data_IF_936439509185
#
_entry.id   IF_936439509185
#
_cell.length_a   1.000
_cell.length_b   1.000
_cell.length_c   1.000
_cell.angle_alpha   90.00
_cell.angle_beta   90.00
_cell.angle_gamma   90.00
#
_symmetry.space_group_name_H-M   'P 1'
#
loop_
_entity.id
_entity.type
_entity.pdbx_description
1 polymer ?
#
# COMPACT_ATOMS: atom_id res chain seq x y z
N UNK A 1 7.07 -23.06 10.40
CA UNK A 1 5.80 -23.64 10.90
C UNK A 1 5.48 -23.93 12.61
N UNK A 2 6.63 -25.36 12.61
CA UNK A 2 6.54 -24.96 14.49
C UNK A 2 6.50 -23.66 15.05
N UNK A 3 6.97 -22.78 14.87
CA UNK A 3 6.81 -21.49 15.56
C UNK A 3 5.62 -21.15 15.40
N UNK A 4 5.05 -20.77 14.61
CA UNK A 4 3.77 -20.18 14.59
C UNK A 4 2.38 -21.11 14.78
N UNK A 5 2.34 -22.44 15.38
CA UNK A 5 1.85 -23.28 16.15
C UNK A 5 1.98 -22.78 17.73
N UNK A 6 3.51 -22.75 17.73
CA UNK A 6 3.62 -22.57 19.96
C UNK A 6 3.00 -21.26 19.92
N UNK A 7 2.59 -20.02 19.01
CA UNK A 7 2.35 -18.61 19.35
C UNK A 7 0.96 -18.45 19.38
N UNK A 8 0.34 -19.56 18.08
CA UNK A 8 -1.19 -20.18 18.41
C UNK A 8 -2.02 -20.76 19.60
N UNK A 9 -1.10 -21.44 20.10
CA UNK A 9 -1.52 -21.86 21.12
C UNK A 9 -1.30 -20.91 22.78
N UNK A 10 -0.95 -19.78 22.68
CA UNK A 10 -1.10 -18.60 23.24
C UNK A 10 -2.44 -18.05 22.58
N UNK A 11 -3.25 -18.21 22.17
CA UNK A 11 -4.13 -17.18 21.90
C UNK A 11 -5.39 -18.29 22.38
N UNK A 12 -6.48 -17.46 23.08
CA UNK A 12 -7.56 -18.01 23.34
C UNK A 12 -8.41 -18.50 22.49
N UNK A 13 -9.04 -20.15 22.21
CA UNK A 13 -9.66 -20.89 21.73
C UNK A 13 -10.79 -20.77 21.76
N UNK A 14 -11.56 -19.08 20.70
CA UNK A 14 -12.72 -18.47 20.63
C UNK A 14 -12.29 -17.97 19.07
N UNK A 15 -13.45 -18.00 18.55
CA UNK A 15 -13.85 -17.70 17.32
C UNK A 15 -13.20 -15.70 17.01
N UNK A 16 -13.53 -15.02 18.14
CA UNK A 16 -12.85 -13.86 18.74
C UNK A 16 -11.35 -13.71 18.03
N UNK A 17 -10.44 -14.43 17.98
CA UNK A 17 -9.42 -14.36 18.01
C UNK A 17 -9.03 -14.75 16.38
N UNK A 18 -9.68 -15.02 15.41
CA UNK A 18 -9.65 -15.74 13.94
C UNK A 18 -8.28 -14.16 13.46
N UNK A 19 -8.69 -12.59 13.43
CA UNK A 19 -8.24 -11.40 13.39
C UNK A 19 -6.46 -12.09 13.46
N UNK A 20 -6.40 -11.68 14.98
CA UNK A 20 -5.50 -11.75 15.75
C UNK A 20 -4.17 -12.84 15.14
N UNK A 21 -5.08 -14.28 15.13
CA UNK A 21 -4.34 -15.41 14.62
C UNK A 21 -3.97 -15.40 13.06
N UNK A 22 -4.54 -14.68 12.42
CA UNK A 22 -4.34 -14.31 10.63
C UNK A 22 -2.79 -13.33 10.92
N UNK A 23 -3.11 -12.41 11.71
CA UNK A 23 -2.04 -11.46 11.74
C UNK A 23 -0.61 -12.36 12.29
N UNK A 24 -0.79 -13.13 13.07
CA UNK A 24 0.56 -13.81 13.61
C UNK A 24 1.06 -14.95 12.80
N UNK A 25 0.16 -15.76 11.64
CA UNK A 25 0.31 -16.34 10.84
C UNK A 25 1.21 -14.88 9.41
N UNK A 26 0.61 -14.20 9.13
CA UNK A 26 1.27 -13.54 8.34
C UNK A 26 2.68 -12.90 9.05
N UNK A 27 3.39 -12.28 10.23
CA UNK A 27 3.96 -11.11 10.83
C UNK A 27 4.59 -13.06 10.87
N UNK A 28 4.78 -14.38 10.83
CA UNK A 28 6.02 -15.29 11.41
C UNK A 28 6.34 -15.97 9.89
N UNK A 29 5.39 -16.04 8.82
CA UNK A 29 5.66 -16.25 7.68
C UNK A 29 5.87 -15.15 6.25
N UNK A 30 5.17 -13.80 6.66
CA UNK A 30 5.20 -13.07 5.91
C UNK A 30 3.80 -13.25 4.53
N UNK A 31 3.67 -13.79 4.86
CA UNK A 31 2.11 -14.64 4.42
C UNK A 31 0.89 -15.42 4.50
N UNK A 32 -0.05 -15.60 4.14
CA UNK A 32 -1.07 -16.58 5.03
C UNK A 32 -0.55 -17.99 3.31
N UNK A 33 -0.53 -18.89 4.28
CA UNK A 33 -0.45 -20.72 3.70
C UNK A 33 -1.66 -20.68 4.07
N UNK A 34 -2.04 -22.19 3.33
CA UNK A 34 -2.89 -23.17 3.35
C UNK A 34 -2.61 -23.34 4.31
N UNK A 35 -1.17 -24.48 5.29
CA UNK A 35 -1.41 -25.13 5.79
C UNK A 35 -1.53 -23.78 7.54
N UNK A 36 -1.50 -22.84 7.37
CA UNK A 36 -1.92 -21.83 8.11
C UNK A 36 -3.23 -21.35 8.94
N UNK A 37 -3.76 -21.18 7.72
CA UNK A 37 -5.07 -21.18 7.56
C UNK A 37 -5.91 -22.54 8.37
N UNK A 38 -6.00 -24.15 8.20
CA UNK A 38 -5.62 -24.95 8.82
C UNK A 38 -5.14 -25.11 10.31
N UNK A 39 -4.54 -24.56 10.67
CA UNK A 39 -4.27 -24.98 12.00
C UNK A 39 -4.80 -23.27 12.45
N UNK A 40 -5.14 -22.59 11.89
CA UNK A 40 -6.41 -21.50 12.85
C UNK A 40 -7.50 -22.53 12.80
N UNK A 41 -7.93 -23.02 12.19
CA UNK A 41 -9.17 -23.40 12.15
C UNK A 41 -9.24 -24.74 12.80
N UNK A 42 -8.09 -25.74 13.38
CA UNK A 42 -8.40 -26.65 14.14
C UNK A 42 -7.81 -25.74 15.91
N UNK A 43 -7.56 -24.92 15.56
CA UNK A 43 -7.29 -23.90 17.32
C UNK A 43 -8.68 -23.55 17.88
N UNK A 44 -9.07 -22.59 16.64
CA UNK A 44 -10.31 -21.77 16.89
C UNK A 44 -11.49 -22.79 17.21
N UNK A 45 -11.84 -23.98 16.27
CA UNK A 45 -12.60 -25.64 16.26
C UNK A 45 -13.81 -24.25 15.71
N UNK A 46 -13.10 -23.96 14.27
CA UNK A 46 -14.04 -23.16 12.76
C UNK A 46 -13.67 -24.42 11.87
N UNK A 47 -14.47 -24.53 10.60
CA UNK A 47 -14.54 -24.60 9.34
C UNK A 47 -13.14 -23.77 8.47
N UNK A 48 -12.19 -24.48 8.03
CA UNK A 48 -11.29 -23.47 6.98
C UNK A 48 -11.88 -22.67 6.26
N UNK A 49 -13.45 -22.74 5.56
CA UNK A 49 -13.87 -21.57 5.11
C UNK A 49 -14.30 -20.69 5.76
N UNK A 50 -14.44 -20.80 6.86
CA UNK A 50 -14.83 -19.83 7.87
C UNK A 50 -13.35 -18.96 8.22
N UNK A 51 -11.87 -19.47 7.84
CA UNK A 51 -11.16 -18.69 8.19
C UNK A 51 -10.77 -18.35 6.81
N UNK A 52 -10.87 -18.96 5.97
CA UNK A 52 -10.47 -18.34 4.11
C UNK A 52 -11.07 -16.63 4.14
N UNK A 53 -12.66 -16.97 4.25
CA UNK A 53 -13.50 -15.51 4.35
C UNK A 53 -12.84 -14.19 4.86
N UNK A 54 -12.52 -13.88 5.97
CA UNK A 54 -11.99 -13.04 6.54
C UNK A 54 -10.21 -13.06 5.92
N UNK A 55 -9.24 -14.12 5.64
CA UNK A 55 -8.64 -14.02 5.20
C UNK A 55 -8.05 -13.25 3.72
N UNK A 56 -9.62 -13.78 2.97
CA UNK A 56 -9.30 -12.96 1.55
C UNK A 56 -10.36 -11.76 1.43
N UNK A 57 -11.18 -11.27 2.56
CA UNK A 57 -11.98 -10.41 2.74
C UNK A 57 -10.86 -8.75 3.26
N UNK A 58 -9.92 -8.79 3.91
CA UNK A 58 -9.23 -7.98 4.14
C UNK A 58 -8.10 -7.84 3.44
N UNK A 59 -7.22 -6.62 2.42
CA UNK A 59 -6.76 -6.66 1.69
C UNK A 59 -5.19 -6.50 2.18
N UNK A 60 -5.02 -6.38 3.48
CA UNK A 60 -3.71 -6.67 4.37
C UNK A 60 -2.95 -7.99 4.45
N UNK A 61 -3.70 -9.14 3.91
CA UNK A 61 -3.60 -10.23 4.06
C UNK A 61 -3.39 -10.42 2.76
N UNK A 62 -1.55 -11.00 2.83
CA UNK A 62 -1.00 -11.91 1.53
C UNK A 62 -1.22 -13.31 1.40
N UNK A 63 -1.15 -13.47 0.48
CA UNK A 63 -1.56 -14.85 -0.13
C UNK A 63 -0.58 -16.10 -0.90
N UNK A 64 0.21 -15.06 -0.79
CA UNK A 64 1.83 -15.58 -1.42
C UNK A 64 2.87 -15.34 -0.89
N UNK A 65 4.31 -15.61 -0.91
CA UNK A 65 5.05 -14.69 -0.51
C UNK A 65 5.16 -13.50 -0.97
N UNK A 66 5.69 -12.77 -0.33
CA UNK A 66 5.76 -11.25 -0.62
C UNK A 66 7.24 -10.98 -0.93
N UNK A 67 7.07 -10.45 -2.30
CA UNK A 67 8.56 -9.98 -2.47
C UNK A 67 9.62 -9.83 -1.98
N UNK A 68 11.17 -9.93 -2.41
CA UNK A 68 12.32 -9.07 -1.13
C UNK A 68 11.85 -7.83 -0.74
N UNK A 69 11.77 -6.77 -1.51
CA UNK A 69 11.20 -4.96 -1.41
C UNK A 69 10.04 -5.01 -1.90
N UNK A 70 9.04 -4.39 -0.96
CA UNK A 70 7.48 -4.28 -1.22
C UNK A 70 7.51 -3.13 -1.24
N UNK A 71 6.98 -2.66 -2.36
CA UNK A 71 7.10 -1.18 -2.67
C UNK A 71 5.31 -0.87 -2.88
N UNK A 72 4.92 -0.31 -2.00
CA UNK A 72 3.08 -0.14 -1.91
C UNK A 72 2.85 1.48 -2.00
N UNK A 73 2.30 1.94 -3.15
CA UNK A 73 1.86 2.76 -4.14
C UNK A 73 0.89 3.65 -3.42
N UNK A 74 0.76 5.17 -2.60
CA UNK A 74 -0.49 5.60 -2.25
C UNK A 74 -1.22 5.98 -3.07
N UNK A 75 -2.70 5.78 -2.91
CA UNK A 75 -3.65 6.10 -3.87
C UNK A 75 -4.47 6.96 -2.95
N UNK A 76 -4.06 7.49 -1.56
CA UNK A 76 -4.82 8.70 -1.33
C UNK A 76 -5.09 10.02 -1.77
N UNK A 77 -6.33 10.49 -1.70
CA UNK A 77 -6.19 11.76 -2.27
C UNK A 77 -5.40 13.01 -2.54
N UNK A 78 -4.82 12.97 -1.46
CA UNK A 78 -3.53 14.00 -1.28
C UNK A 78 -2.79 13.33 -2.35
N UNK A 79 -2.62 12.14 -2.17
CA UNK A 79 -1.14 11.56 -3.22
C UNK A 79 -1.03 12.05 -4.58
N UNK A 80 -2.85 11.59 -5.05
CA UNK A 80 -3.54 11.51 -6.41
C UNK A 80 -3.05 13.38 -6.56
N UNK A 81 -3.66 14.38 -6.01
CA UNK A 81 -3.91 16.06 -6.33
C UNK A 81 -2.04 16.39 -6.34
N UNK A 82 -1.75 15.91 -5.97
CA UNK A 82 0.10 16.28 -5.89
C UNK A 82 0.92 15.58 -6.94
N UNK A 83 0.40 14.86 -8.03
CA UNK A 83 0.78 13.88 -8.37
C UNK A 83 1.31 12.46 -8.94
N UNK A 84 0.90 12.04 -7.35
CA UNK A 84 1.21 10.49 -6.96
C UNK A 84 1.38 9.47 -8.22
N UNK A 85 0.41 10.11 -9.25
CA UNK A 85 -0.05 9.22 -10.03
C UNK A 85 1.51 8.70 -11.20
N UNK A 86 2.30 9.98 -11.76
CA UNK A 86 3.36 10.05 -12.06
C UNK A 86 4.37 8.94 -11.17
N UNK A 87 4.41 9.12 -9.76
CA UNK A 87 5.34 8.55 -8.75
C UNK A 87 4.89 6.92 -9.22
N UNK A 88 3.84 6.29 -9.45
CA UNK A 88 3.50 5.15 -9.45
C UNK A 88 4.07 4.23 -10.86
N UNK A 89 3.92 4.97 -11.77
CA UNK A 89 4.46 5.29 -13.87
C UNK A 89 5.97 5.13 -13.13
N UNK A 90 6.50 5.93 -12.82
CA UNK A 90 8.01 5.96 -12.14
C UNK A 90 8.48 3.83 -11.78
N UNK A 91 7.57 3.85 -10.83
CA UNK A 91 7.96 2.54 -10.66
C UNK A 91 7.64 1.68 -11.18
N UNK A 92 6.52 1.44 -11.86
CA UNK A 92 6.22 0.68 -12.73
C UNK A 92 7.24 1.00 -14.46
N UNK A 93 8.23 1.80 -14.33
CA UNK A 93 8.85 1.73 -15.59
C UNK A 93 10.37 0.99 -14.93
N UNK A 94 10.86 1.56 -14.03
CA UNK A 94 11.86 1.23 -13.38
C UNK A 94 12.20 -0.21 -12.94
N UNK A 95 10.97 -0.89 -12.78
CA UNK A 95 10.69 -2.22 -12.51
C UNK A 95 10.26 -3.18 -13.31
N UNK A 96 9.83 -2.40 -14.56
CA UNK A 96 9.22 -3.54 -15.61
C UNK A 96 7.69 -4.42 -14.82
N UNK A 97 7.25 -4.33 -13.77
CA UNK A 97 6.24 -4.69 -13.57
C UNK A 97 4.57 -3.71 -13.80
N UNK A 98 3.36 -4.19 -13.33
CA UNK A 98 2.58 -3.72 -13.13
C UNK A 98 2.11 -3.66 -11.79
N UNK A 99 1.32 -2.43 -11.58
CA UNK A 99 0.79 -2.25 -10.26
C UNK A 99 0.04 -3.42 -9.93
N UNK A 100 0.28 -4.42 -8.96
CA UNK A 100 -0.47 -5.78 -8.33
C UNK A 100 0.62 -6.49 -8.73
N UNK A 101 1.72 -6.65 -9.16
CA UNK A 101 2.50 -7.35 -10.08
C UNK A 101 4.03 -7.57 -9.10
N UNK A 102 4.75 -8.78 -8.95
CA UNK A 102 5.89 -8.67 -8.70
C UNK A 102 6.86 -8.99 -10.07
N UNK A 103 7.93 -8.32 -9.75
CA UNK A 103 9.30 -8.40 -10.77
C UNK A 103 9.53 -9.73 -11.05
N UNK A 104 9.59 -10.20 -12.39
CA UNK A 104 10.12 -11.66 -12.78
C UNK A 104 11.09 -12.50 -11.99
N UNK A 105 11.81 -11.95 -10.96
CA UNK A 105 12.73 -12.30 -9.97
C UNK A 105 12.65 -12.33 -8.86
N UNK A 106 10.94 -12.06 -8.59
CA UNK A 106 10.38 -11.79 -7.44
C UNK A 106 11.16 -10.77 -6.13
N UNK A 107 12.13 -10.13 -6.92
CA UNK A 107 12.98 -9.20 -5.83
C UNK A 107 12.24 -8.15 -5.36
N UNK A 108 11.59 -7.23 -6.78
CA UNK A 108 10.82 -6.69 -6.07
C UNK A 108 9.26 -6.80 -6.58
N UNK A 109 8.26 -6.08 -5.90
CA UNK A 109 6.71 -6.21 -6.20
C UNK A 109 6.18 -4.59 -6.02
N UNK A 110 5.46 -3.92 -6.28
CA UNK A 110 4.24 -3.38 -6.45
C UNK A 110 3.43 -3.01 -6.56
N UNK A 111 2.46 -2.82 -5.32
CA UNK A 111 1.46 -3.06 -4.83
C UNK A 111 0.32 -1.34 -4.38
N UNK A 112 -0.72 -1.85 -4.34
CA UNK A 112 -1.72 -0.86 -4.21
C UNK A 112 -1.80 -0.49 -2.55
N UNK A 113 -1.88 1.02 -2.19
CA UNK A 113 -1.50 1.25 -1.08
C UNK A 113 -3.10 2.12 -0.65
N UNK A 114 -3.65 1.90 0.57
CA UNK A 114 -4.91 2.57 1.18
C UNK A 114 -4.17 3.86 1.83
N UNK A 115 -5.49 4.74 1.92
CA UNK A 115 -4.56 5.68 2.86
C UNK A 115 -4.76 5.30 4.24
N UNK A 116 -3.03 5.41 5.20
CA UNK A 116 -3.22 5.13 6.14
C UNK A 116 -3.00 6.33 7.62
N UNK A 117 -3.42 7.62 6.52
CA UNK A 117 -3.17 9.02 6.99
C UNK A 117 -1.94 9.51 7.21
N UNK A 118 -1.03 9.25 6.57
CA UNK A 118 0.29 9.73 6.92
C UNK A 118 0.78 11.15 5.56
N UNK A 119 -0.36 11.34 5.32
CA UNK A 119 -1.26 12.76 4.13
C UNK A 119 -0.08 13.66 4.49
N UNK A 120 0.52 14.25 5.51
CA UNK A 120 2.20 14.62 5.63
C UNK A 120 3.19 14.54 4.69
N UNK A 121 3.07 13.57 4.25
CA UNK A 121 4.35 13.08 3.39
C UNK A 121 4.03 13.07 1.89
N UNK A 122 2.72 13.78 1.05
CA UNK A 122 2.35 13.25 0.01
C UNK A 122 3.15 14.22 -0.71
N UNK A 123 3.01 13.48 -2.16
CA UNK A 123 3.15 12.12 -2.39
C UNK A 123 4.08 11.14 -2.07
N UNK A 124 4.13 9.82 -1.70
CA UNK A 124 4.81 8.99 -1.01
C UNK A 124 4.27 7.43 -1.45
N UNK A 125 5.44 6.90 -0.99
CA UNK A 125 5.44 5.51 -0.93
C UNK A 125 5.70 4.62 0.28
N UNK A 126 4.99 3.35 0.22
CA UNK A 126 5.93 2.37 1.54
C UNK A 126 6.57 1.75 0.99
N UNK A 127 7.88 1.48 1.47
CA UNK A 127 9.26 0.32 1.70
C UNK A 127 8.81 -0.54 2.60
N UNK A 128 8.41 -1.93 2.31
CA UNK A 128 8.40 -2.52 3.33
C UNK A 128 7.50 -1.98 4.53
N UNK A 129 6.58 -1.68 4.40
CA UNK A 129 5.70 -0.49 5.33
C UNK A 129 6.46 0.77 6.19
N UNK A 130 7.48 0.89 6.04
CA UNK A 130 7.95 2.31 5.89
C UNK A 130 7.92 3.52 5.49
N UNK A 131 7.35 4.74 5.32
CA UNK A 131 6.97 5.69 4.99
C UNK A 131 8.00 6.08 4.54
N UNK A 132 7.90 6.34 2.59
CA UNK A 132 9.11 7.07 2.02
C UNK A 132 8.75 8.28 1.24
N UNK A 133 8.78 9.69 2.10
CA UNK A 133 8.19 11.16 1.07
C UNK A 133 8.30 12.19 1.88
N UNK A 134 7.76 12.93 1.14
CA UNK A 134 7.45 13.50 0.11
C UNK A 134 8.58 13.37 -1.34
N UNK A 135 8.09 12.66 -2.25
CA UNK A 135 8.74 12.30 -3.29
C UNK A 135 8.75 13.55 -4.50
N UNK A 136 9.73 13.65 -4.89
CA UNK A 136 9.86 14.43 -6.35
C UNK A 136 10.37 13.15 -7.44
N UNK A 137 9.44 13.61 -9.13
CA UNK A 137 9.83 12.61 -9.79
C UNK A 137 11.01 12.50 -10.04
N UNK A 138 12.12 13.14 -9.53
CA UNK A 138 13.50 12.58 -9.52
C UNK A 138 13.79 12.06 -8.36
N UNK A 139 13.24 12.24 -7.37
CA UNK A 139 13.75 11.00 -6.02
C UNK A 139 13.10 10.24 -6.36
N UNK A 140 11.87 9.94 -6.82
CA UNK A 140 11.31 8.35 -7.57
C UNK A 140 11.93 7.69 -8.22
N UNK A 141 12.98 8.25 -9.43
CA UNK A 141 13.53 7.28 -10.07
C UNK A 141 14.86 7.65 -8.93
N UNK A 142 15.14 7.87 -7.90
CA UNK A 142 16.23 7.73 -7.61
C UNK A 142 16.24 6.65 -6.33
N UNK A 143 15.20 6.57 -5.77
CA UNK A 143 14.46 5.89 -5.23
C UNK A 143 14.42 3.88 -5.69
N UNK A 144 13.61 4.27 -6.84
CA UNK A 144 13.30 3.08 -7.55
C UNK A 144 14.67 2.19 -8.00
N UNK A 145 15.58 2.83 -8.58
CA UNK A 145 17.25 2.35 -8.64
C UNK A 145 17.92 1.98 -7.30
N UNK A 146 17.73 2.41 -6.74
CA UNK A 146 18.72 2.11 -5.10
C UNK A 146 17.88 1.04 -4.56
N UNK A 147 16.40 1.20 -5.03
CA UNK A 147 15.46 -0.36 -4.62
C UNK A 147 16.20 -1.50 -5.68
N UNK A 148 16.62 -1.61 -6.56
CA UNK A 148 16.84 -2.50 -7.91
C UNK A 148 17.91 -2.87 -7.32
N UNK A 149 18.61 -1.71 -7.12
CA UNK A 149 19.96 -2.58 -6.78
C UNK A 149 20.43 -3.33 -5.14
N UNK A 150 18.92 -3.50 -4.55
CA UNK A 150 18.80 -4.28 -3.49
C UNK A 150 19.23 -3.15 -1.56
N UNK A 151 19.19 -1.78 -1.93
CA UNK A 151 19.46 -1.05 -1.08
C UNK A 151 18.12 -0.99 -0.54
N UNK A 152 18.46 -0.94 0.71
CA UNK A 152 17.54 0.16 2.24
C UNK A 152 17.02 1.20 2.09
N UNK A 153 16.14 1.64 1.74
CA UNK A 153 15.85 3.54 1.79
C UNK A 153 16.08 3.64 3.58
N UNK A 154 16.70 3.12 4.57
CA UNK A 154 16.16 2.97 6.11
C UNK A 154 16.93 5.06 5.76
N UNK A 155 17.80 5.46 5.05
CA UNK A 155 18.13 6.80 5.42
C UNK A 155 17.78 7.74 4.73
N UNK A 156 16.29 7.42 4.04
CA UNK A 156 15.15 8.36 3.09
C UNK A 156 15.35 9.98 4.29
N UNK A 157 15.39 10.98 3.85
CA UNK A 157 15.90 11.82 4.33
C UNK A 157 14.02 13.01 4.90
N UNK A 158 13.95 12.72 6.13
CA UNK A 158 12.33 13.37 6.48
C UNK A 158 12.12 14.11 6.48
N UNK A 159 11.27 15.44 5.53
CA UNK A 159 11.45 16.61 5.03
C UNK A 159 9.79 16.98 5.14
N UNK A 160 9.71 18.44 5.50
CA UNK A 160 8.19 19.05 5.33
C UNK A 160 7.66 18.96 4.15
N UNK A 161 6.45 18.99 4.00
CA UNK A 161 5.95 19.25 2.46
C UNK A 161 6.37 20.82 2.04
N UNK A 162 6.40 21.02 0.81
CA UNK A 162 6.56 22.04 0.30
C UNK A 162 5.61 22.17 -0.68
N UNK A 163 4.75 22.13 -0.10
CA UNK A 163 3.22 22.99 -0.93
C UNK A 163 3.92 24.36 -1.53
N UNK A 164 4.17 24.14 -2.65
CA UNK A 164 4.08 25.38 -3.60
C UNK A 164 2.43 25.86 -3.52
N UNK A 165 2.75 27.16 -3.19
CA UNK A 165 1.16 27.67 -3.28
C UNK A 165 1.48 27.30 -4.82
N UNK A 166 0.19 26.89 -5.27
CA UNK A 166 -0.43 27.12 -6.37
C UNK A 166 -1.21 28.23 -6.19
N UNK A 167 -0.40 29.33 -6.96
CA UNK A 167 -0.79 30.84 -6.93
C UNK A 167 -2.73 30.36 -7.38
N UNK A 168 -3.34 31.05 -6.27
CA UNK A 168 -4.98 30.97 -6.95
C UNK A 168 -5.46 31.53 -8.02
N UNK A 169 -4.93 32.00 -8.35
CA UNK A 169 -5.03 32.51 -9.76
C UNK A 169 -5.01 31.60 -11.01
N UNK A 170 -4.25 30.61 -11.15
CA UNK A 170 -4.36 29.43 -11.29
C UNK A 170 -5.36 28.26 -11.77
N UNK A 171 -5.97 28.51 -10.60
CA UNK A 171 -7.36 27.27 -10.16
C UNK A 171 -7.96 28.14 -10.78
N UNK A 172 -8.60 29.87 -10.50
CA UNK A 172 -9.35 30.10 -10.96
C UNK A 172 -9.62 30.30 -12.53
N UNK A 173 -8.39 29.88 -13.08
CA UNK A 173 -8.16 29.67 -14.46
C UNK A 173 -9.03 28.67 -15.19
N UNK A 174 -8.46 27.82 -14.39
CA UNK A 174 -9.21 26.08 -14.59
C UNK A 174 -10.54 25.98 -14.56
N UNK A 175 -10.98 26.42 -13.33
CA UNK A 175 -12.51 26.62 -12.81
C UNK A 175 -13.51 27.36 -13.67
N UNK A 176 -13.12 28.56 -13.55
CA UNK A 176 -13.85 29.23 -14.67
C UNK A 176 -13.91 29.59 -16.20
N UNK A 177 -13.74 28.37 -16.50
CA UNK A 177 -13.22 27.76 -18.31
C UNK A 177 -14.82 26.95 -17.84
N UNK A 178 -14.82 26.12 -17.55
CA UNK A 178 -16.02 25.26 -16.69
C UNK A 178 -17.35 25.45 -16.33
N UNK A 179 -17.71 27.01 -15.83
CA UNK A 179 -19.05 27.09 -15.38
C UNK A 179 -19.39 28.53 -16.31
N UNK A 180 -18.69 28.75 -17.27
CA UNK A 180 -18.78 29.77 -18.41
C UNK A 180 -20.28 30.11 -18.99
N UNK A 181 -21.13 28.89 -19.17
CA UNK A 181 -21.92 28.90 -20.39
C UNK A 181 -23.26 28.06 -19.36
N UNK A 182 -23.78 28.07 -18.58
CA UNK A 182 -25.43 28.13 -18.40
C UNK A 182 -25.88 28.56 -17.18
N UNK A 183 -26.38 29.26 -17.22
CA UNK A 183 -27.48 30.49 -16.65
C UNK A 183 -27.56 31.91 -16.90
N UNK A 184 -28.61 31.91 -18.30
CA UNK A 184 -29.36 33.39 -18.21
C UNK A 184 -30.00 33.18 -19.94
N UNK A 185 -31.33 32.10 -19.49
CA UNK A 185 -32.20 32.24 -20.30
C UNK A 185 -33.14 30.99 -19.69
N UNK A 186 -34.08 31.49 -18.16
CA UNK A 186 -35.31 31.20 -18.34
C UNK A 186 -35.20 32.38 -16.89
N UNK A 187 -36.09 33.40 -17.39
CA UNK A 187 -36.89 34.14 -16.45
C UNK A 187 -37.27 35.62 -17.42
N UNK A 188 -38.37 35.50 -18.23
CA UNK A 188 -39.26 36.56 -18.74
C UNK A 188 -40.59 35.65 -19.19
#
# INVERSE_FOLDING_TARGET
MERFAGLLEQLPRRQGEMLRALHLAQEEMGWISRDAIRLIARHLRVSEAQVYGPATFYSEFRHSPPPRTLVTWCSGPSCRVVGGDRVRRIFEAEFGCRLGENTEDDALGLWLGQCNGTCERAPMVWVNGRVVGPLTMLETVKLARRLKDGEDPIDWPERPIKIAPATFVEAEATYGSAHGEAGEEAGR
#
